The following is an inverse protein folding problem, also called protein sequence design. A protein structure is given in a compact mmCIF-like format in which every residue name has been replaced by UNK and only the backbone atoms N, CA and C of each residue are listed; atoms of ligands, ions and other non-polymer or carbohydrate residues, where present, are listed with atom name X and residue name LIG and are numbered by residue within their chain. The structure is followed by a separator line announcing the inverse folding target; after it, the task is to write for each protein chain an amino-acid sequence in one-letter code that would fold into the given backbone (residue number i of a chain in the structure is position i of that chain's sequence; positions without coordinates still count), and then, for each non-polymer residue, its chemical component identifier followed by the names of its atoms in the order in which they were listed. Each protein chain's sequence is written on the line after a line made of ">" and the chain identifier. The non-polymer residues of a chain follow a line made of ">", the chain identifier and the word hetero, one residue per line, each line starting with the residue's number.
data_IF_655169397058
#
_entry.id   IF_655169397058
#
_cell.length_a   1.000
_cell.length_b   1.000
_cell.length_c   1.000
_cell.angle_alpha   90.00
_cell.angle_beta   90.00
_cell.angle_gamma   90.00
#
_symmetry.space_group_name_H-M   'P 1'
#
loop_
_entity.id
_entity.type
_entity.pdbx_description
1 polymer ?
#
# COMPACT_ATOMS: atom_id res chain seq x y z
N UNK A 1 1.97 -24.03 -4.53
CA UNK A 1 0.48 -23.68 -4.36
C UNK A 1 -0.04 -24.74 -3.80
N UNK A 2 0.30 -24.39 -2.25
CA UNK A 2 -0.42 -25.60 -1.13
C UNK A 2 -2.16 -25.47 -1.93
N UNK A 3 -2.88 -26.63 -1.30
CA UNK A 3 -4.01 -26.73 -1.38
C UNK A 3 -5.10 -25.86 -0.43
N UNK A 4 -4.05 -25.38 0.67
CA UNK A 4 -4.64 -24.31 1.55
C UNK A 4 -4.90 -22.68 0.75
N UNK A 5 -3.58 -22.12 0.03
CA UNK A 5 -3.59 -21.01 -0.78
C UNK A 5 -5.04 -21.24 -1.98
N UNK A 6 -4.78 -22.49 -2.36
CA UNK A 6 -6.32 -22.80 -3.33
C UNK A 6 -7.72 -22.37 -2.87
N UNK A 7 -8.21 -22.81 -1.66
CA UNK A 7 -9.05 -22.17 -0.92
C UNK A 7 -9.40 -21.32 -0.47
N UNK A 8 -8.31 -20.51 -0.20
CA UNK A 8 -8.28 -18.63 -0.23
C UNK A 8 -8.90 -18.01 -1.71
N UNK A 9 -8.22 -18.42 -2.63
CA UNK A 9 -8.57 -18.01 -4.07
C UNK A 9 -10.41 -18.64 -4.20
N UNK A 10 -10.85 -20.25 -3.90
CA UNK A 10 -12.21 -20.01 -4.22
C UNK A 10 -12.37 -19.42 -3.21
N UNK A 11 -12.49 -18.97 -2.06
CA UNK A 11 -13.91 -18.37 -1.41
C UNK A 11 -13.59 -16.98 -1.66
N UNK A 12 -12.45 -15.94 -2.51
CA UNK A 12 -12.13 -15.05 -2.72
C UNK A 12 -12.95 -14.64 -4.28
N UNK A 13 -12.96 -15.90 -4.73
CA UNK A 13 -13.85 -15.68 -6.27
C UNK A 13 -15.33 -15.61 -5.88
N UNK A 14 -15.53 -16.83 -5.22
CA UNK A 14 -17.41 -16.87 -4.57
C UNK A 14 -17.84 -15.64 -4.29
N UNK A 15 -16.80 -14.95 -2.95
CA UNK A 15 -17.42 -13.84 -2.52
C UNK A 15 -17.45 -12.52 -3.60
N UNK A 16 -16.10 -12.33 -4.66
CA UNK A 16 -16.66 -11.20 -5.28
C UNK A 16 -17.73 -11.51 -6.31
N UNK A 17 -18.30 -12.97 -6.74
CA UNK A 17 -19.38 -13.42 -7.34
C UNK A 17 -20.57 -12.87 -6.47
N UNK A 18 -20.78 -12.94 -5.43
CA UNK A 18 -22.13 -12.58 -4.60
C UNK A 18 -22.13 -11.55 -4.65
N UNK A 19 -20.99 -10.67 -4.38
CA UNK A 19 -20.93 -9.12 -4.35
C UNK A 19 -21.51 -8.57 -5.70
N UNK A 20 -21.20 -8.73 -7.20
CA UNK A 20 -21.57 -8.59 -8.23
C UNK A 20 -23.04 -8.74 -8.41
N UNK A 21 -23.67 -10.11 -7.73
CA UNK A 21 -25.32 -10.54 -7.47
C UNK A 21 -25.68 -9.79 -6.57
N UNK A 22 -25.50 -9.01 -5.50
CA UNK A 22 -25.37 -8.25 -4.54
C UNK A 22 -25.75 -6.92 -5.13
N UNK A 23 -25.65 -6.41 -6.34
CA UNK A 23 -25.17 -4.66 -7.13
C UNK A 23 -24.37 -4.17 -6.41
N UNK A 24 -23.21 -5.05 -5.34
CA UNK A 24 -22.02 -4.09 -4.66
C UNK A 24 -20.74 -4.22 -5.84
N UNK A 25 -20.88 -2.91 -6.39
CA UNK A 25 -19.54 -2.86 -7.15
C UNK A 25 -18.43 -2.71 -6.44
N UNK A 26 -17.59 -3.86 -6.62
CA UNK A 26 -16.29 -3.54 -6.42
C UNK A 26 -15.37 -2.15 -6.62
N UNK A 27 -14.95 -1.13 -5.97
CA UNK A 27 -14.54 0.07 -6.18
C UNK A 27 -12.93 -0.53 -7.19
N UNK A 28 -13.22 -0.15 -8.54
CA UNK A 28 -12.08 -0.21 -9.30
C UNK A 28 -11.23 0.60 -8.72
N UNK A 29 -10.11 -0.46 -8.65
CA UNK A 29 -8.72 -0.38 -8.62
C UNK A 29 -7.96 0.48 -9.57
N UNK A 30 -7.55 1.79 -9.27
CA UNK A 30 -7.31 2.23 -10.34
C UNK A 30 -5.83 2.57 -9.76
N UNK A 31 -4.66 2.63 -10.98
CA UNK A 31 -3.61 3.01 -10.90
C UNK A 31 -3.37 4.42 -10.12
N UNK A 32 -4.37 5.48 -10.06
CA UNK A 32 -4.33 6.78 -9.30
C UNK A 32 -4.76 6.65 -7.93
N UNK A 33 -5.43 5.06 -7.23
CA UNK A 33 -5.77 5.01 -6.03
C UNK A 33 -4.31 4.01 -5.85
N UNK A 34 -3.72 3.40 -6.52
CA UNK A 34 -2.41 2.94 -6.02
C UNK A 34 -1.04 3.68 -6.08
N UNK A 35 -1.26 4.85 -6.65
CA UNK A 35 -0.02 5.19 -6.57
C UNK A 35 -0.28 6.68 -4.97
N UNK A 36 -1.42 6.90 -4.73
CA UNK A 36 -1.80 7.63 -3.66
C UNK A 36 -1.78 7.03 -2.03
N UNK A 37 -2.05 6.02 -2.17
CA UNK A 37 -2.12 5.08 -1.12
C UNK A 37 -1.08 4.32 -0.91
N UNK A 38 0.10 4.35 -1.70
CA UNK A 38 1.22 3.39 -1.80
C UNK A 38 2.48 4.13 -2.18
N UNK A 39 2.48 4.90 -3.10
CA UNK A 39 3.78 5.15 -3.88
C UNK A 39 3.80 6.92 -2.90
N UNK A 40 2.44 7.40 -2.76
CA UNK A 40 3.24 9.50 -2.26
C UNK A 40 3.28 8.72 -1.10
N UNK A 41 2.50 8.04 0.12
CA UNK A 41 2.75 8.07 1.46
C UNK A 41 4.75 7.37 1.94
N UNK A 42 5.64 6.14 0.92
CA UNK A 42 6.33 6.10 0.60
C UNK A 42 7.27 7.18 0.57
N UNK A 43 6.75 7.70 -0.59
CA UNK A 43 8.20 9.20 -1.01
C UNK A 43 7.79 9.87 -0.01
N UNK A 44 7.07 10.06 0.36
CA UNK A 44 6.69 11.30 1.50
C UNK A 44 7.99 11.04 2.96
N UNK A 45 7.75 9.60 3.05
CA UNK A 45 8.59 9.47 4.61
C UNK A 45 9.98 9.10 4.50
N UNK A 46 10.60 8.46 2.72
CA UNK A 46 11.85 8.94 2.46
C UNK A 46 12.27 10.75 2.56
N UNK A 47 11.69 11.52 1.96
CA UNK A 47 11.88 12.85 2.51
C UNK A 47 11.76 13.26 3.58
N UNK A 48 10.90 12.71 4.82
CA UNK A 48 10.98 13.21 6.07
C UNK A 48 12.22 12.96 6.74
N UNK A 49 12.92 11.29 6.20
CA UNK A 49 14.07 10.87 7.05
C UNK A 49 14.91 11.24 6.46
N UNK A 50 15.47 11.55 5.35
CA UNK A 50 16.52 12.67 4.56
C UNK A 50 16.39 13.66 5.74
N UNK A 51 15.18 14.62 5.20
CA UNK A 51 15.16 15.57 5.90
C UNK A 51 15.54 15.77 7.81
N UNK A 52 15.09 14.77 8.74
CA UNK A 52 15.97 14.30 9.76
C UNK A 52 16.93 14.03 9.60
N UNK A 53 17.31 13.21 8.99
CA UNK A 53 18.87 12.80 9.20
C UNK A 53 19.83 13.99 8.81
N UNK A 54 19.50 15.04 7.60
CA UNK A 54 20.07 16.39 7.53
C UNK A 54 20.03 17.32 8.84
N UNK A 55 19.20 17.19 9.67
CA UNK A 55 18.74 18.30 10.69
C UNK A 55 19.76 17.65 12.15
N UNK A 56 19.68 16.02 12.33
CA UNK A 56 20.64 15.84 13.37
C UNK A 56 22.00 15.89 12.90
N UNK A 57 22.62 15.77 11.60
CA UNK A 57 23.68 16.05 11.47
C UNK A 57 24.26 17.36 11.69
N UNK A 58 23.66 18.40 11.35
CA UNK A 58 23.71 19.76 11.38
C UNK A 58 23.55 20.04 12.74
N UNK A 59 22.32 19.76 13.23
CA UNK A 59 22.19 20.01 14.92
C UNK A 59 24.13 19.82 15.89
N UNK A 60 24.44 18.47 15.44
CA UNK A 60 25.24 17.36 16.37
C UNK A 60 26.76 17.80 15.75
N UNK A 61 26.77 18.76 14.75
CA UNK A 61 28.37 19.00 13.82
C UNK A 61 28.73 17.56 13.55
N UNK A 62 27.88 16.89 12.94
CA UNK A 62 28.55 15.40 13.04
C UNK A 62 29.15 15.06 11.66
N UNK A 63 29.96 16.45 10.75
CA UNK A 63 30.07 16.51 9.38
C UNK A 63 31.15 17.46 10.13
N UNK A 64 32.07 18.01 11.18
CA UNK A 64 32.78 18.61 11.22
C UNK A 64 34.14 18.09 11.42
#
# INVERSE_FOLDING_TARGET
>A
MSKEDDAWFNIDEQASALERQAGIAEPAQTVRSFLWSIVLPTIAMGVFLLGALWAIISWFHLLG
#
